data_IF_502164868054
#
_entry.id   IF_502164868054
#
_cell.length_a   1.000
_cell.length_b   1.000
_cell.length_c   1.000
_cell.angle_alpha   90.00
_cell.angle_beta   90.00
_cell.angle_gamma   90.00
#
_symmetry.space_group_name_H-M   'P 1'
#
loop_
_entity.id
_entity.type
_entity.pdbx_description
1 polymer ?
#
# COMPACT_ATOMS: atom_id res chain seq x y z
N UNK A 1 1.47 -15.02 6.93
CA UNK A 1 1.77 -13.81 5.62
C UNK A 1 2.31 -12.97 6.38
N UNK A 2 3.28 -12.57 5.16
CA UNK A 2 4.16 -11.28 5.53
C UNK A 2 3.22 -10.42 5.15
N UNK A 3 2.43 -9.31 5.37
CA UNK A 3 1.67 -8.26 4.81
C UNK A 3 2.64 -7.66 4.58
N UNK A 4 3.70 -7.03 5.31
CA UNK A 4 4.43 -5.84 5.04
C UNK A 4 5.45 -6.12 3.46
N UNK A 5 5.91 -7.59 3.18
CA UNK A 5 6.16 -7.78 2.27
C UNK A 5 5.44 -8.43 0.65
N UNK A 6 4.33 -8.06 1.46
CA UNK A 6 2.92 -7.97 0.29
C UNK A 6 2.69 -7.08 0.07
N UNK A 7 2.29 -6.34 0.39
CA UNK A 7 2.35 -4.74 0.83
C UNK A 7 3.82 -3.68 -0.83
N UNK A 8 4.89 -4.25 -0.01
CA UNK A 8 5.69 -3.75 -0.87
C UNK A 8 6.02 -4.41 -2.35
N UNK A 9 5.56 -5.61 -2.68
CA UNK A 9 5.31 -6.21 -3.86
C UNK A 9 4.39 -5.56 -4.63
N UNK A 10 2.95 -4.92 -3.78
CA UNK A 10 2.00 -4.47 -5.01
C UNK A 10 3.06 -3.35 -5.21
N UNK A 11 3.62 -2.39 -4.28
CA UNK A 11 3.79 -1.32 -4.14
C UNK A 11 4.73 -1.44 -5.57
N UNK A 12 5.90 -2.03 -5.22
CA UNK A 12 7.12 -2.26 -6.59
C UNK A 12 5.98 -2.60 -7.91
N UNK A 13 5.22 -3.45 -8.00
CA UNK A 13 4.66 -3.67 -9.47
C UNK A 13 3.78 -2.65 -9.90
N UNK A 14 2.66 -1.86 -8.99
CA UNK A 14 2.28 -1.04 -9.23
C UNK A 14 2.68 0.32 -9.54
N UNK A 15 3.72 0.75 -8.82
CA UNK A 15 4.43 2.00 -8.89
C UNK A 15 5.89 1.68 -9.82
N UNK A 16 6.11 0.45 -10.21
CA UNK A 16 7.36 0.27 -11.23
C UNK A 16 8.50 0.98 -10.42
N UNK A 17 8.50 0.29 -9.32
CA UNK A 17 9.90 0.74 -8.57
C UNK A 17 11.19 -0.01 -8.77
N UNK A 18 10.59 -1.04 -9.19
CA UNK A 18 12.07 -2.36 -9.43
C UNK A 18 13.04 -1.84 -8.03
N UNK A 19 14.39 -2.15 -8.12
CA UNK A 19 14.92 -2.24 -6.98
C UNK A 19 14.68 -1.15 -5.68
N UNK A 20 13.80 -0.26 -6.11
CA UNK A 20 13.98 0.64 -4.97
C UNK A 20 12.96 0.35 -3.81
N UNK A 21 11.87 -0.67 -4.45
CA UNK A 21 11.10 -1.23 -3.76
C UNK A 21 12.21 -2.06 -2.12
N UNK A 22 13.27 -2.78 -2.61
CA UNK A 22 13.36 -3.60 -1.51
C UNK A 22 14.36 -2.49 -0.26
N UNK A 23 14.04 -1.05 -0.60
CA UNK A 23 14.75 -0.42 0.42
C UNK A 23 13.35 0.35 1.32
N UNK A 24 12.48 0.14 0.73
CA UNK A 24 11.34 0.12 1.63
C UNK A 24 11.22 -0.17 3.02
N UNK A 25 10.92 0.27 4.56
CA UNK A 25 10.94 -0.07 5.35
C UNK A 25 9.59 0.54 5.79
N UNK A 26 8.90 -0.38 7.02
CA UNK A 26 7.81 0.65 7.38
C UNK A 26 7.30 1.82 7.96
N UNK A 27 8.99 2.23 8.05
CA UNK A 27 9.16 3.92 8.28
C UNK A 27 8.65 4.62 7.16
N UNK A 28 9.02 3.51 5.79
CA UNK A 28 9.14 4.79 4.56
C UNK A 28 7.68 5.55 4.40
N UNK A 29 7.53 7.10 3.75
CA UNK A 29 6.63 7.41 3.46
C UNK A 29 5.89 7.47 2.54
N UNK A 30 4.80 7.26 2.17
CA UNK A 30 4.16 6.79 0.53
C UNK A 30 3.73 8.43 0.08
N UNK A 31 2.94 8.85 0.89
CA UNK A 31 2.72 10.20 0.68
C UNK A 31 3.63 11.40 1.08
N UNK A 32 3.78 11.80 -0.29
CA UNK A 32 4.92 12.99 -0.22
C UNK A 32 6.53 12.34 -0.30
N UNK A 33 6.43 10.92 0.03
CA UNK A 33 7.91 10.54 0.01
C UNK A 33 8.22 9.35 -1.45
N UNK A 34 7.23 9.10 -1.92
CA UNK A 34 7.39 8.46 -2.93
C UNK A 34 6.51 9.26 -4.29
N UNK A 35 7.62 10.18 -5.23
CA UNK A 35 7.54 10.85 -6.34
C UNK A 35 6.22 10.33 -7.37
N UNK A 36 5.76 9.02 -7.15
CA UNK A 36 5.26 8.07 -8.05
C UNK A 36 4.01 7.74 -7.00
N UNK A 37 3.81 8.73 -5.91
CA UNK A 37 3.02 8.14 -5.20
C UNK A 37 1.92 9.21 -5.01
N UNK A 38 0.66 9.26 -6.28
CA UNK A 38 -0.31 10.47 -6.62
C UNK A 38 -1.70 10.03 -6.67
N UNK A 39 -2.55 10.30 -7.07
CA UNK A 39 -4.12 10.33 -6.44
C UNK A 39 -4.60 9.27 -7.51
N UNK A 40 -4.06 8.98 -8.54
CA UNK A 40 -3.98 7.71 -9.47
C UNK A 40 -3.26 6.31 -8.69
N UNK A 41 -1.89 6.45 -7.93
CA UNK A 41 -1.55 5.45 -7.78
C UNK A 41 -1.90 4.93 -6.68
N UNK A 42 -2.63 6.20 -5.56
CA UNK A 42 -3.47 5.68 -4.52
C UNK A 42 -4.72 4.68 -5.19
N UNK A 43 -5.58 4.68 -6.18
CA UNK A 43 -6.82 4.25 -6.78
C UNK A 43 -5.85 2.65 -7.22
N UNK A 44 -4.85 2.69 -7.61
CA UNK A 44 -4.48 1.91 -8.73
C UNK A 44 -3.79 0.48 -7.37
N UNK A 45 -3.59 0.94 -6.38
CA UNK A 45 -2.91 0.26 -5.00
C UNK A 45 -4.07 -0.21 -4.37
N UNK A 46 -5.23 0.86 -4.15
CA UNK A 46 -6.27 0.03 -3.52
C UNK A 46 -6.76 -0.69 -4.55
N UNK A 47 -6.72 -1.19 -5.83
CA UNK A 47 -7.43 -2.14 -6.61
C UNK A 47 -6.92 -3.78 -6.65
N UNK A 48 -5.21 -2.86 -6.60
CA UNK A 48 -4.28 -3.96 -6.44
C UNK A 48 -4.51 -5.22 -5.33
N UNK A 49 -4.38 -4.37 -3.84
CA UNK A 49 -4.45 -5.07 -2.91
C UNK A 49 -6.24 -5.42 -2.42
N UNK A 50 -7.18 -5.24 -2.92
CA UNK A 50 -8.81 -5.61 -3.27
C UNK A 50 -8.26 -7.12 -3.96
N UNK A 51 -7.57 -7.44 -5.00
CA UNK A 51 -7.85 -8.34 -5.89
C UNK A 51 -6.86 -9.18 -5.28
N UNK A 52 -5.78 -8.72 -4.89
CA UNK A 52 -5.00 -10.18 -4.24
C UNK A 52 -5.50 -10.59 -2.86
N UNK A 53 -5.83 -9.72 -2.16
CA UNK A 53 -6.67 -10.33 -0.97
C UNK A 53 -7.91 -10.78 -0.93
N UNK A 54 -8.75 -10.48 -1.89
CA UNK A 54 -10.06 -10.99 -2.04
C UNK A 54 -11.24 -10.15 -1.02
N UNK A 55 -10.56 -8.67 -0.94
CA UNK A 55 -11.65 -8.04 -0.16
C UNK A 55 -11.95 -6.82 -0.92
N UNK A 56 -13.03 -5.69 0.00
CA UNK A 56 -13.55 -4.95 -0.56
C UNK A 56 -13.21 -3.48 0.36
N UNK A 57 -13.01 -2.39 -0.17
CA UNK A 57 -12.02 -1.33 0.49
C UNK A 57 -12.86 -0.24 -0.03
N UNK A 58 -13.69 0.30 1.05
CA UNK A 58 -14.60 1.55 0.58
C UNK A 58 -13.40 2.85 1.04
N UNK A 59 -14.25 3.50 -0.09
CA UNK A 59 -13.47 5.01 -0.08
C UNK A 59 -13.95 5.77 0.98
N UNK A 60 -14.64 5.86 2.10
CA UNK A 60 -14.78 6.28 3.13
C UNK A 60 -13.72 5.76 4.58
N UNK A 61 -13.11 3.93 4.14
CA UNK A 61 -11.98 3.57 4.91
C UNK A 61 -10.42 4.39 4.92
N UNK A 62 -10.38 5.21 3.38
CA UNK A 62 -9.19 5.77 2.90
C UNK A 62 -8.77 7.09 3.49
N UNK A 63 -8.35 7.33 4.15
CA UNK A 63 -7.24 8.45 5.36
C UNK A 63 -6.09 8.73 4.58
N UNK A 64 -5.66 9.96 4.78
CA UNK A 64 -4.29 10.20 4.33
C UNK A 64 -2.99 9.39 5.63
N UNK A 65 -3.93 8.89 6.66
CA UNK A 65 -3.12 8.72 7.43
C UNK A 65 -3.07 7.18 7.18
N UNK A 66 -3.85 6.35 6.44
CA UNK A 66 -3.44 5.04 5.67
C UNK A 66 -2.18 5.10 5.29
N UNK A 67 -2.24 5.94 4.12
CA UNK A 67 -1.46 5.91 2.92
C UNK A 67 0.19 6.86 3.75
N UNK A 68 0.26 7.16 5.14
CA UNK A 68 1.36 8.07 5.59
C UNK A 68 3.00 7.02 5.11
N UNK A 69 2.55 6.12 5.44
CA UNK A 69 3.52 5.11 5.70
C UNK A 69 3.78 3.98 5.07
N UNK A 70 4.52 3.44 4.56
CA UNK A 70 4.55 1.96 4.26
C UNK A 70 3.84 0.68 4.93
N UNK A 71 4.41 1.24 6.68
CA UNK A 71 4.00 0.18 7.49
C UNK A 71 2.13 1.02 8.02
N UNK A 72 1.79 2.09 7.94
CA UNK A 72 0.55 1.97 8.09
C UNK A 72 -0.56 1.73 7.05
N UNK A 73 0.37 1.10 5.84
CA UNK A 73 -0.58 0.97 4.68
C UNK A 73 -0.65 -0.56 5.29
N UNK A 74 -0.08 -1.52 5.31
CA UNK A 74 0.18 -2.06 5.84
C UNK A 74 -0.71 -2.66 6.72
N UNK A 75 -0.65 -2.22 7.87
CA UNK A 75 -1.49 -2.11 8.98
C UNK A 75 -2.92 -2.60 8.53
N UNK A 76 -3.71 -1.23 7.99
CA UNK A 76 -4.34 -1.00 7.36
C UNK A 76 -4.96 -2.35 6.64
N UNK A 77 -4.33 -3.13 5.39
CA UNK A 77 -4.22 -3.97 4.90
C UNK A 77 -4.68 -5.12 5.88
N UNK A 78 -3.53 -5.79 6.67
CA UNK A 78 -3.60 -6.49 7.75
C UNK A 78 -4.94 -6.53 8.27
N UNK A 79 -5.41 -5.60 8.46
CA UNK A 79 -6.69 -5.64 9.36
C UNK A 79 -8.28 -5.94 8.71
N UNK A 80 -7.99 -5.73 7.14
CA UNK A 80 -8.97 -6.04 6.38
C UNK A 80 -8.77 -7.25 5.63
N UNK A 81 -7.53 -7.90 5.91
CA UNK A 81 -7.66 -9.07 5.45
C UNK A 81 -8.24 -10.75 6.82
N UNK A 82 -8.13 -9.75 8.09
CA UNK A 82 -8.18 -10.34 8.94
C UNK A 82 -9.94 -10.67 9.48
N UNK A 83 -10.52 -9.46 8.63
CA UNK A 83 -11.93 -8.91 9.24
C UNK A 83 -12.75 -10.66 8.64
#
# INVERSE_FOLDING_TARGET
MDTLARVKKILRDTLNLGDRAEKLTAESPLLGGLPEFDSMAVVTVVTMIEDDLGVTIEDDELSADVFATVGSLAEFVSQKAAA
#
